data_IF_537858601599
#
_entry.id   IF_537858601599
#
_cell.length_a   1.000
_cell.length_b   1.000
_cell.length_c   1.000
_cell.angle_alpha   90.00
_cell.angle_beta   90.00
_cell.angle_gamma   90.00
#
_symmetry.space_group_name_H-M   'P 1'
#
loop_
_entity.id
_entity.type
_entity.pdbx_description
1 polymer ?
#
# COMPACT_ATOMS: atom_id res chain seq x y z
N UNK A 1 -8.02 71.36 -51.97
CA UNK A 1 -8.49 72.43 -51.68
C UNK A 1 -9.59 72.18 -50.38
N UNK A 2 -9.02 72.63 -49.34
CA UNK A 2 -9.60 72.52 -48.00
C UNK A 2 -11.00 71.98 -47.59
N UNK A 3 -10.83 71.55 -46.43
CA UNK A 3 -11.37 71.90 -45.37
C UNK A 3 -11.86 70.90 -44.20
N UNK A 4 -11.60 71.09 -42.66
CA UNK A 4 -11.22 70.23 -41.74
C UNK A 4 -11.99 69.48 -40.97
N UNK A 5 -11.65 68.54 -40.43
CA UNK A 5 -12.41 67.67 -39.43
C UNK A 5 -12.14 68.03 -37.81
N UNK A 6 -13.53 68.93 -37.13
CA UNK A 6 -13.32 69.48 -35.69
C UNK A 6 -13.04 68.64 -34.53
N UNK A 7 -12.00 69.53 -34.10
CA UNK A 7 -12.24 69.33 -32.79
C UNK A 7 -13.42 68.04 -32.02
N UNK A 8 -12.69 66.87 -31.30
CA UNK A 8 -13.86 66.15 -30.51
C UNK A 8 -13.29 65.34 -28.80
N UNK A 9 -13.53 66.71 -28.42
CA UNK A 9 -13.71 65.99 -26.63
C UNK A 9 -12.47 64.52 -26.19
N UNK A 10 -12.45 65.96 -25.28
CA UNK A 10 -12.11 64.91 -24.06
C UNK A 10 -12.72 63.54 -23.34
N UNK A 11 -11.47 62.59 -23.33
CA UNK A 11 -11.88 61.27 -22.28
C UNK A 11 -11.23 61.90 -20.90
N UNK A 12 -11.88 62.03 -20.21
CA UNK A 12 -11.77 61.44 -18.45
C UNK A 12 -11.42 60.04 -18.57
N UNK A 13 -9.85 60.15 -18.32
CA UNK A 13 -9.16 58.79 -17.95
C UNK A 13 -10.05 58.66 -16.54
N UNK A 14 -10.92 57.63 -16.13
CA UNK A 14 -11.45 57.47 -14.83
C UNK A 14 -10.61 56.02 -14.56
N UNK A 15 -9.71 56.41 -14.03
CA UNK A 15 -8.50 55.80 -12.97
C UNK A 15 -9.89 54.79 -12.06
N UNK A 16 -9.73 53.16 -12.31
CA UNK A 16 -10.39 52.07 -11.63
C UNK A 16 -9.40 51.64 -10.84
N UNK A 17 -9.53 52.37 -9.62
CA UNK A 17 -8.79 51.79 -8.26
C UNK A 17 -9.63 50.74 -7.95
N UNK A 18 -8.53 49.59 -8.22
CA UNK A 18 -8.79 48.18 -7.67
C UNK A 18 -8.68 47.95 -5.97
N UNK A 19 -9.28 48.09 -5.21
CA UNK A 19 -9.52 47.82 -4.11
C UNK A 19 -9.39 46.75 -3.97
N UNK A 20 -8.06 46.08 -3.96
CA UNK A 20 -7.70 44.86 -3.38
C UNK A 20 -8.32 44.58 -1.59
N UNK A 21 -9.39 44.01 -1.65
CA UNK A 21 -9.56 43.47 -0.24
C UNK A 21 -9.00 42.62 0.18
N UNK A 22 -7.68 42.35 0.81
CA UNK A 22 -6.91 41.20 1.20
C UNK A 22 -7.94 40.20 2.36
N UNK A 23 -8.42 39.65 1.95
CA UNK A 23 -9.22 38.56 3.05
C UNK A 23 -7.62 38.09 4.04
N UNK A 24 -7.55 38.72 4.66
CA UNK A 24 -6.69 38.31 5.70
C UNK A 24 -7.77 37.42 6.46
N UNK A 25 -7.96 36.05 5.94
CA UNK A 25 -8.72 35.26 7.03
C UNK A 25 -7.05 34.86 7.94
N UNK A 26 -7.34 35.52 8.91
CA UNK A 26 -6.34 34.97 10.47
C UNK A 26 -6.88 33.69 10.85
N UNK A 27 -5.55 32.78 10.19
CA UNK A 27 -5.46 31.58 10.80
C UNK A 27 -5.64 31.70 12.50
N UNK A 28 -6.64 31.39 12.87
CA UNK A 28 -6.82 31.04 14.18
C UNK A 28 -6.40 29.57 14.60
N UNK A 29 -5.20 29.95 15.48
CA UNK A 29 -4.20 28.96 16.03
C UNK A 29 -5.57 28.16 16.50
N UNK A 30 -4.79 26.77 16.34
CA UNK A 30 -6.03 25.46 16.58
C UNK A 30 -5.06 25.02 17.89
N UNK A 31 -5.49 25.06 19.07
CA UNK A 31 -4.85 24.92 20.21
C UNK A 31 -4.84 23.34 20.47
N UNK A 32 -3.68 23.12 20.58
CA UNK A 32 -3.59 21.72 20.61
C UNK A 32 -4.18 20.89 22.09
N UNK A 33 -4.99 19.87 21.34
CA UNK A 33 -5.99 19.29 22.27
C UNK A 33 -7.57 19.01 21.46
N UNK A 34 -7.99 20.28 20.47
CA UNK A 34 -8.98 20.02 19.90
C UNK A 34 -9.19 18.84 18.78
N UNK A 35 -8.88 17.63 19.18
CA UNK A 35 -9.19 16.53 18.25
C UNK A 35 -9.57 15.50 19.34
N UNK A 36 -9.42 15.35 20.52
CA UNK A 36 -9.10 14.05 21.14
C UNK A 36 -10.78 13.60 21.88
N UNK A 37 -11.43 14.31 21.82
CA UNK A 37 -12.55 14.19 22.64
C UNK A 37 -13.97 13.37 21.60
N UNK A 38 -13.87 12.97 21.03
CA UNK A 38 -14.64 12.18 19.69
C UNK A 38 -14.75 10.74 21.07
N UNK A 39 -15.09 10.12 21.67
CA UNK A 39 -15.28 8.61 21.87
C UNK A 39 -14.96 7.69 20.70
N UNK A 40 -14.42 6.99 21.05
CA UNK A 40 -14.27 5.69 19.44
C UNK A 40 -15.40 5.64 19.40
N UNK A 41 -15.66 4.93 17.99
CA UNK A 41 -16.73 4.63 17.75
C UNK A 41 -17.26 3.13 18.44
N UNK A 42 -18.33 3.06 18.88
CA UNK A 42 -18.37 1.68 19.84
C UNK A 42 -18.17 0.53 18.71
N UNK A 43 -17.10 -0.28 19.01
CA UNK A 43 -16.94 -1.67 18.64
C UNK A 43 -16.15 -1.77 17.79
N UNK A 44 -15.15 -0.36 17.76
CA UNK A 44 -13.76 -0.61 16.62
C UNK A 44 -12.81 -0.64 17.84
N UNK A 45 -11.70 -1.98 17.54
CA UNK A 45 -10.86 -2.33 18.74
C UNK A 45 -10.06 -1.10 18.38
N UNK A 46 -9.13 -0.85 19.24
CA UNK A 46 -8.33 -0.28 19.76
C UNK A 46 -7.05 -0.35 18.45
N UNK A 47 -6.57 0.65 18.02
CA UNK A 47 -4.82 0.41 16.82
C UNK A 47 -4.09 -0.15 17.55
N UNK A 48 -3.46 -1.06 17.23
CA UNK A 48 -2.28 -2.05 17.62
C UNK A 48 -1.38 -0.91 17.73
N UNK A 49 -0.46 -1.03 18.90
CA UNK A 49 0.85 -0.26 19.19
C UNK A 49 1.91 -0.91 17.75
N UNK A 50 2.75 -0.52 17.35
CA UNK A 50 3.98 -0.48 16.62
C UNK A 50 4.96 -1.75 17.26
N UNK A 51 5.10 -3.02 16.94
CA UNK A 51 6.13 -3.63 17.67
C UNK A 51 7.33 -3.48 17.76
N UNK A 52 8.14 -4.17 18.76
CA UNK A 52 9.49 -3.85 19.00
C UNK A 52 10.09 -5.05 17.98
N UNK A 53 11.03 -4.12 16.92
CA UNK A 53 11.68 -4.58 16.03
C UNK A 53 13.23 -5.05 16.57
N UNK A 54 13.58 -4.95 17.28
CA UNK A 54 15.05 -5.52 18.09
C UNK A 54 15.16 -6.47 17.72
N UNK A 55 16.79 -6.50 17.00
CA UNK A 55 17.15 -8.11 16.48
C UNK A 55 16.09 -8.66 15.62
N UNK A 56 15.24 -8.17 14.76
CA UNK A 56 14.24 -8.53 14.36
C UNK A 56 15.05 -8.61 12.50
N UNK A 57 15.16 -9.65 11.47
CA UNK A 57 15.21 -9.25 10.57
C UNK A 57 14.84 -10.41 9.06
N UNK A 58 15.17 -10.37 8.25
CA UNK A 58 14.53 -11.02 7.11
C UNK A 58 15.28 -12.46 6.69
N UNK A 59 14.16 -13.67 7.19
CA UNK A 59 14.75 -15.27 6.73
C UNK A 59 14.12 -15.69 5.68
N UNK A 60 14.65 -16.39 5.06
CA UNK A 60 14.09 -17.33 4.40
C UNK A 60 13.27 -18.39 4.95
N UNK A 61 12.11 -18.91 4.40
CA UNK A 61 11.73 -20.14 4.38
C UNK A 61 11.58 -21.17 4.11
N UNK A 62 11.11 -22.39 4.25
CA UNK A 62 10.78 -23.83 3.25
C UNK A 62 11.39 -23.39 2.08
N UNK A 63 10.17 -22.71 2.06
CA UNK A 63 10.03 -22.10 0.22
C UNK A 63 11.02 -21.09 -0.32
N UNK A 64 11.75 -20.97 -1.30
CA UNK A 64 12.31 -20.47 -2.24
C UNK A 64 11.42 -19.37 -2.34
N UNK A 65 10.35 -18.86 -2.23
CA UNK A 65 9.08 -18.41 -3.16
C UNK A 65 8.47 -17.56 -1.95
N UNK A 66 9.47 -17.76 -0.87
CA UNK A 66 8.97 -16.88 0.74
C UNK A 66 9.82 -16.16 1.06
N UNK A 67 9.67 -15.35 1.85
CA UNK A 67 10.59 -15.12 2.76
C UNK A 67 9.47 -13.70 4.15
N UNK A 68 10.11 -14.50 5.05
CA UNK A 68 9.63 -13.23 6.61
C UNK A 68 10.55 -12.29 7.04
N UNK A 69 9.50 -11.68 7.97
CA UNK A 69 10.09 -10.65 8.80
C UNK A 69 9.91 -10.74 10.17
N UNK A 70 11.20 -10.84 10.91
CA UNK A 70 10.78 -10.93 12.59
C UNK A 70 12.40 -11.47 12.96
N UNK A 71 11.61 -11.84 14.48
CA UNK A 71 12.65 -12.01 15.52
C UNK A 71 12.95 -13.85 15.52
N UNK A 72 14.24 -14.48 15.68
CA UNK A 72 13.97 -15.78 15.58
C UNK A 72 13.44 -16.40 17.06
N UNK A 73 12.54 -17.85 16.69
CA UNK A 73 11.96 -18.06 17.05
C UNK A 73 10.62 -17.57 18.50
N UNK A 74 10.34 -16.18 17.09
CA UNK A 74 9.19 -15.94 17.38
C UNK A 74 8.01 -16.05 16.81
N UNK A 75 6.63 -15.17 16.36
CA UNK A 75 6.03 -15.22 15.23
C UNK A 75 6.65 -14.18 14.66
N UNK A 76 6.37 -14.15 13.09
CA UNK A 76 6.74 -13.15 12.07
C UNK A 76 5.72 -12.13 11.83
N UNK A 77 6.10 -10.52 11.76
CA UNK A 77 5.48 -9.35 11.50
C UNK A 77 4.94 -9.20 9.92
N UNK A 78 5.85 -9.35 9.51
CA UNK A 78 5.51 -9.19 7.50
C UNK A 78 6.35 -10.27 7.15
N UNK A 79 5.43 -11.59 5.69
CA UNK A 79 5.90 -11.79 5.06
C UNK A 79 5.60 -11.61 3.35
N UNK A 80 6.41 -11.96 2.62
CA UNK A 80 6.53 -11.51 1.13
C UNK A 80 6.57 -13.08 0.72
N UNK A 81 5.84 -12.89 -0.49
CA UNK A 81 5.04 -14.47 -0.98
C UNK A 81 5.25 -14.08 -2.66
N UNK A 82 5.69 -15.12 -3.77
CA UNK A 82 5.47 -15.31 -4.59
C UNK A 82 3.79 -15.90 -4.71
N UNK A 83 3.06 -15.14 -5.51
CA UNK A 83 1.79 -15.72 -5.96
C UNK A 83 1.66 -15.70 -7.52
N UNK A 84 0.32 -16.64 -7.99
CA UNK A 84 0.25 -16.13 -9.39
C UNK A 84 -1.40 -16.39 -9.33
N UNK A 85 -2.44 -15.71 -9.03
CA UNK A 85 -3.91 -15.10 -8.67
C UNK A 85 -4.35 -14.78 -10.74
N UNK A 86 -3.80 -14.85 -11.48
CA UNK A 86 -3.84 -14.49 -12.95
C UNK A 86 -2.29 -14.85 -13.79
N UNK A 87 -2.90 -14.27 -15.04
CA UNK A 87 -2.02 -14.53 -15.91
C UNK A 87 -0.38 -14.93 -15.74
N UNK A 88 -0.18 -13.18 -14.73
CA UNK A 88 1.38 -12.87 -14.10
C UNK A 88 1.35 -12.90 -12.82
N UNK A 89 3.02 -13.42 -12.66
CA UNK A 89 3.36 -13.63 -11.29
C UNK A 89 3.25 -12.02 -10.50
N UNK A 90 2.76 -12.54 -8.68
CA UNK A 90 2.61 -11.36 -8.42
C UNK A 90 3.10 -11.74 -6.85
N UNK A 91 3.10 -10.32 -6.04
CA UNK A 91 4.20 -9.86 -4.94
C UNK A 91 2.44 -10.26 -3.41
N UNK A 92 2.85 -11.09 -2.78
CA UNK A 92 1.75 -11.19 -1.75
C UNK A 92 2.28 -10.53 -0.38
N UNK A 93 2.11 -9.36 -0.20
CA UNK A 93 2.39 -9.00 0.51
C UNK A 93 1.37 -8.72 1.95
N UNK A 94 1.82 -9.81 3.63
CA UNK A 94 1.27 -10.23 4.74
C UNK A 94 1.68 -9.16 5.71
N UNK A 95 0.64 -8.66 6.38
CA UNK A 95 1.42 -7.99 7.28
C UNK A 95 0.57 -9.27 8.67
N UNK A 96 1.25 -9.89 9.51
CA UNK A 96 0.76 -10.67 10.43
C UNK A 96 0.63 -10.40 11.52
N UNK A 97 -0.74 -9.86 11.80
CA UNK A 97 -1.21 -8.79 13.15
C UNK A 97 -2.73 -9.37 12.71
N UNK A 98 -3.66 -9.29 13.68
CA UNK A 98 -4.83 -9.66 13.99
C UNK A 98 -5.43 -8.96 12.63
N UNK A 99 -6.70 -9.15 11.57
CA UNK A 99 -7.11 -7.91 11.13
C UNK A 99 -9.05 -8.73 11.22
N UNK A 100 -9.49 -7.47 11.47
CA UNK A 100 -11.50 -7.83 11.83
C UNK A 100 -11.73 -8.51 10.51
N UNK A 101 -12.90 -9.35 10.97
CA UNK A 101 -13.90 -9.70 9.25
C UNK A 101 -14.13 -8.92 8.49
N UNK A 102 -13.67 -9.11 7.39
CA UNK A 102 -13.60 -8.64 6.28
C UNK A 102 -13.29 -6.79 6.12
N UNK A 103 -12.36 -7.12 7.44
CA UNK A 103 -11.61 -5.65 7.29
C UNK A 103 -10.99 -4.95 5.90
N UNK A 104 -10.54 -3.49 5.76
CA UNK A 104 -10.41 -3.50 4.52
C UNK A 104 -9.23 -2.01 5.05
N UNK A 105 -8.15 -1.92 4.27
CA UNK A 105 -7.07 -0.77 5.04
C UNK A 105 -6.21 -0.55 3.52
N UNK A 106 -5.53 0.18 4.32
CA UNK A 106 -4.23 0.77 3.02
C UNK A 106 -2.76 0.08 4.06
N UNK A 107 -2.37 -0.39 2.92
CA UNK A 107 -0.79 -0.76 3.47
C UNK A 107 0.02 -0.10 2.76
N UNK A 108 0.38 1.03 3.69
CA UNK A 108 1.83 2.14 3.24
C UNK A 108 3.05 1.68 3.33
N UNK A 109 3.73 1.57 2.50
CA UNK A 109 5.25 1.30 3.02
C UNK A 109 5.73 2.68 2.28
N UNK A 110 6.47 3.49 3.12
CA UNK A 110 7.47 4.24 2.84
C UNK A 110 8.82 4.10 3.00
N UNK A 111 9.97 4.10 1.76
CA UNK A 111 11.22 3.66 1.50
C UNK A 111 11.66 3.75 0.65
N UNK A 112 12.73 4.07 0.63
CA UNK A 112 13.89 4.01 -0.51
C UNK A 112 13.85 5.24 -2.04
N UNK A 113 13.00 6.16 -1.09
CA UNK A 113 12.74 7.84 -1.86
C UNK A 113 10.94 7.23 -2.53
N UNK A 114 10.24 6.44 -2.28
CA UNK A 114 8.99 5.78 -3.20
C UNK A 114 8.26 6.09 -1.44
N UNK A 115 6.67 6.31 -1.81
CA UNK A 115 5.54 5.59 -1.06
C UNK A 115 4.48 4.72 -1.83
N UNK A 116 4.53 3.61 -1.28
CA UNK A 116 3.66 2.39 -2.03
C UNK A 116 2.13 2.84 -1.16
N UNK A 117 1.25 2.54 -1.57
CA UNK A 117 -0.08 2.44 -1.10
C UNK A 117 -0.91 1.48 -1.94
N UNK A 118 -0.92 0.17 -0.91
CA UNK A 118 -1.56 -0.74 -1.52
C UNK A 118 -2.82 -0.80 -0.36
N UNK A 119 -3.99 -1.83 -1.30
CA UNK A 119 -4.81 -2.68 -0.36
C UNK A 119 -4.98 -3.15 -0.01
N UNK A 120 -5.06 -3.20 1.23
CA UNK A 120 -5.62 -4.10 2.59
C UNK A 120 -6.57 -5.05 2.28
N UNK A 121 -6.78 -6.26 2.76
CA UNK A 121 -8.01 -6.78 2.91
C UNK A 121 -7.53 -8.31 3.95
N UNK A 122 -8.49 -8.32 4.83
CA UNK A 122 -8.56 -9.11 5.92
C UNK A 122 -8.60 -10.61 5.35
N UNK A 123 -7.85 -11.44 5.38
CA UNK A 123 -7.44 -12.92 5.12
C UNK A 123 -6.88 -13.96 5.70
N UNK A 124 -7.86 -15.25 5.93
CA UNK A 124 -7.55 -16.01 6.53
C UNK A 124 -5.98 -16.97 6.19
N UNK A 125 -5.54 -17.14 7.19
CA UNK A 125 -4.11 -17.77 6.47
C UNK A 125 -4.08 -18.58 7.76
N UNK A 126 -3.62 -19.93 7.92
CA UNK A 126 -3.65 -20.84 8.97
C UNK A 126 -4.49 -20.63 10.17
N UNK A 127 -5.42 -20.44 9.72
CA UNK A 127 -6.80 -19.98 11.09
C UNK A 127 -6.35 -18.99 11.77
N UNK A 128 -5.53 -18.25 10.87
CA UNK A 128 -5.71 -16.80 11.61
C UNK A 128 -5.91 -15.34 10.50
N UNK A 129 -6.87 -14.34 11.49
CA UNK A 129 -6.77 -13.39 10.01
C UNK A 129 -6.24 -12.67 10.19
N UNK A 130 -5.26 -12.35 9.13
CA UNK A 130 -4.12 -11.42 9.39
C UNK A 130 -4.51 -10.31 7.80
N UNK A 131 -3.60 -9.18 7.74
CA UNK A 131 -3.49 -8.26 6.51
C UNK A 131 -3.26 -8.73 5.54
N UNK A 132 -3.78 -8.89 3.87
CA UNK A 132 -2.89 -9.18 2.82
C UNK A 132 -2.95 -8.12 1.73
N UNK A 133 -2.14 -7.85 1.26
CA UNK A 133 -2.10 -6.86 -0.21
C UNK A 133 -1.31 -7.74 -1.22
N UNK A 134 -1.68 -7.73 -2.67
CA UNK A 134 -1.52 -8.29 -3.73
C UNK A 134 -0.82 -7.12 -4.56
N UNK A 135 0.82 -6.97 -4.56
CA UNK A 135 1.14 -6.12 -5.53
C UNK A 135 1.47 -6.52 -7.18
N UNK A 136 1.64 -5.97 -8.37
CA UNK A 136 2.17 -6.30 -9.43
C UNK A 136 3.35 -6.37 -9.43
N UNK A 137 3.93 -7.43 -10.01
CA UNK A 137 5.96 -7.27 -10.29
C UNK A 137 6.11 -6.53 -10.97
N UNK A 138 5.40 -4.97 -11.94
CA UNK A 138 5.63 -4.54 -12.68
C UNK A 138 5.28 -2.96 -12.46
N UNK A 139 4.12 -2.91 -10.45
CA UNK A 139 4.18 -1.81 -9.82
C UNK A 139 4.91 -0.40 -9.97
N UNK A 140 4.99 0.57 -10.17
CA UNK A 140 5.81 1.17 -10.39
C UNK A 140 6.51 2.07 -8.75
N UNK A 141 5.62 2.03 -7.89
CA UNK A 141 5.87 1.92 -6.35
C UNK A 141 6.70 0.86 -6.00
N UNK A 142 6.77 -0.42 -6.36
CA UNK A 142 7.41 -1.32 -5.62
C UNK A 142 9.00 -1.06 -4.97
N UNK A 143 9.92 -0.46 -5.81
CA UNK A 143 10.87 -0.37 -5.10
C UNK A 143 10.76 0.32 -3.50
N UNK A 144 9.92 0.81 -3.25
CA UNK A 144 9.27 1.63 -1.89
C UNK A 144 9.74 0.29 -0.69
N UNK A 145 9.76 -1.06 -1.17
CA UNK A 145 9.96 -2.34 -0.06
C UNK A 145 11.13 -3.08 -0.43
N UNK A 146 11.72 -2.63 -1.98
CA UNK A 146 13.17 -3.49 -2.12
C UNK A 146 14.51 -2.89 -2.33
N UNK A 147 13.98 -1.78 -2.26
CA UNK A 147 15.59 -0.95 -2.26
C UNK A 147 16.49 -1.18 -0.86
N UNK A 148 17.79 -0.06 -0.87
CA UNK A 148 18.78 -0.57 0.09
C UNK A 148 18.44 0.16 1.58
N UNK A 149 17.71 0.76 1.74
CA UNK A 149 17.53 1.41 3.17
C UNK A 149 16.42 0.61 3.98
N UNK A 150 16.13 0.81 5.50
CA UNK A 150 15.38 0.89 6.19
C UNK A 150 13.85 1.52 5.26
N UNK A 151 13.12 1.06 6.41
CA UNK A 151 11.44 0.95 5.37
C UNK A 151 10.33 1.16 6.85
N UNK A 152 9.40 1.97 6.42
CA UNK A 152 7.97 1.89 7.54
C UNK A 152 7.01 1.45 6.52
N UNK A 153 6.53 -0.07 7.06
CA UNK A 153 5.51 -0.34 6.65
C UNK A 153 4.51 -0.70 7.67
N UNK A 154 3.31 -0.12 6.99
CA UNK A 154 2.16 0.41 8.27
C UNK A 154 0.54 0.31 7.72
N UNK A 155 0.16 -0.72 8.39
CA UNK A 155 -1.53 -0.74 8.19
C UNK A 155 -2.27 0.17 9.04
N UNK A 156 -3.05 0.31 8.63
CA UNK A 156 -4.23 1.31 9.36
C UNK A 156 -5.04 0.75 10.45
N UNK A 157 -4.89 0.24 11.82
CA UNK A 157 -5.62 -0.19 12.59
C UNK A 157 -4.34 -1.68 13.63
N UNK A 158 -3.12 -1.90 12.40
CA UNK A 158 -2.26 -2.79 12.82
C UNK A 158 -0.67 -2.06 12.92
N UNK A 159 -0.84 -0.72 13.14
CA UNK A 159 0.58 0.25 13.51
C UNK A 159 1.62 -0.21 13.00
N UNK A 160 2.62 0.00 12.87
CA UNK A 160 3.62 0.47 11.76
C UNK A 160 5.02 -0.46 11.82
N UNK A 161 5.33 -1.36 11.30
CA UNK A 161 6.64 -2.24 11.04
C UNK A 161 7.74 -1.59 11.06
N UNK A 162 9.15 -1.13 11.88
CA UNK A 162 10.55 -0.65 10.76
C UNK A 162 10.85 -2.03 10.55
N UNK A 163 11.29 -2.23 9.32
CA UNK A 163 12.30 -2.66 8.47
C UNK A 163 13.29 -2.61 8.44
N UNK A 164 14.30 -3.45 9.04
CA UNK A 164 15.74 -2.97 8.29
C UNK A 164 16.66 -3.16 7.21
N UNK A 165 17.27 -2.61 6.67
CA UNK A 165 17.67 -2.78 5.47
C UNK A 165 18.31 -4.37 5.06
N UNK A 166 18.18 -4.79 4.13
CA UNK A 166 18.44 -6.04 3.14
C UNK A 166 17.80 -6.33 2.00
N UNK A 167 18.71 -6.95 1.37
CA UNK A 167 18.59 -7.21 -0.58
C UNK A 167 17.22 -8.51 -0.59
N UNK A 168 17.14 -9.52 0.47
CA UNK A 168 16.17 -10.23 0.28
C UNK A 168 14.81 -10.23 -0.60
N UNK A 169 14.23 -9.05 0.00
CA UNK A 169 13.14 -8.60 -0.88
C UNK A 169 13.13 -8.18 -1.98
N UNK A 170 14.50 -7.73 -2.49
CA UNK A 170 14.83 -7.28 -4.15
C UNK A 170 14.77 -8.69 -4.72
N UNK A 171 15.54 -9.69 -4.18
CA UNK A 171 16.12 -11.02 -4.44
C UNK A 171 14.73 -11.80 -4.47
N UNK A 172 13.78 -11.91 -4.04
CA UNK A 172 12.69 -12.86 -3.91
C UNK A 172 11.96 -11.72 -5.13
N UNK A 173 11.66 -10.59 -5.63
CA UNK A 173 11.34 -10.13 -6.70
C UNK A 173 11.64 -10.45 -7.96
N UNK A 174 12.97 -11.10 -7.50
CA UNK A 174 13.71 -10.96 -9.32
C UNK A 174 13.14 -12.85 -9.31
N UNK A 175 13.58 -13.61 -8.34
CA UNK A 175 12.71 -14.84 -8.43
C UNK A 175 11.51 -15.19 -8.56
N UNK A 176 10.41 -14.03 -8.30
CA UNK A 176 9.19 -14.26 -8.68
C UNK A 176 9.13 -13.71 -10.16
N UNK A 177 9.76 -13.02 -10.95
CA UNK A 177 8.93 -12.94 -12.11
C UNK A 177 9.45 -14.54 -12.78
N UNK A 178 10.10 -15.06 -12.68
CA UNK A 178 10.34 -16.43 -12.97
C UNK A 178 8.86 -17.69 -12.56
N UNK A 179 7.96 -16.69 -11.75
CA UNK A 179 6.91 -17.73 -10.56
C UNK A 179 6.00 -18.50 -11.56
N UNK A 180 5.57 -19.41 -11.59
CA UNK A 180 4.76 -20.03 -12.12
C UNK A 180 4.06 -21.03 -11.04
N UNK A 181 2.93 -21.11 -10.72
CA UNK A 181 1.97 -22.09 -10.44
C UNK A 181 1.95 -23.27 -11.01
N UNK A 182 2.55 -24.32 -10.58
CA UNK A 182 2.37 -25.98 -11.08
C UNK A 182 0.83 -26.05 -11.31
N UNK A 183 0.33 -26.00 -12.51
CA UNK A 183 -0.83 -26.27 -12.67
C UNK A 183 -1.49 -27.40 -12.39
N UNK A 184 -2.37 -27.68 -11.33
CA UNK A 184 -3.17 -28.85 -11.34
C UNK A 184 -3.49 -29.56 -12.03
N UNK A 185 -3.00 -31.09 -12.30
CA UNK A 185 -3.67 -31.66 -13.44
C UNK A 185 -5.06 -31.71 -14.03
N UNK A 186 -5.01 -31.29 -15.36
CA UNK A 186 -6.57 -31.88 -15.55
C UNK A 186 -7.76 -33.06 -15.28
N UNK A 187 -8.61 -32.30 -15.49
CA UNK A 187 -9.22 -33.62 -15.23
C UNK A 187 -9.39 -34.76 -14.89
N UNK A 188 -9.14 -35.66 -13.72
CA UNK A 188 -8.73 -37.11 -14.07
C UNK A 188 -10.21 -37.66 -14.85
N UNK A 189 -9.80 -37.67 -15.99
CA UNK A 189 -10.46 -38.14 -16.79
C UNK A 189 -10.95 -40.27 -16.16
N UNK A 190 -11.77 -40.18 -15.93
CA UNK A 190 -12.73 -41.59 -15.71
C UNK A 190 -11.72 -42.63 -16.74
N UNK A 191 -11.50 -43.89 -16.46
CA UNK A 191 -11.17 -44.64 -17.41
C UNK A 191 -12.44 -45.15 -18.33
N UNK A 192 -12.09 -44.93 -19.28
CA UNK A 192 -12.71 -44.80 -20.81
C UNK A 192 -14.07 -46.15 -20.66
N UNK A 193 -14.60 -46.01 -20.33
CA UNK A 193 -15.60 -47.22 -21.20
C UNK A 193 -15.77 -47.43 -22.11
N UNK A 194 -14.87 -48.60 -22.88
CA UNK A 194 -15.09 -49.24 -24.22
C UNK A 194 -16.15 -49.10 -25.18
N UNK A 195 -16.75 -48.69 -26.09
CA UNK A 195 -17.52 -48.79 -26.34
C UNK A 195 -17.57 -50.30 -27.21
N UNK A 196 -18.41 -50.93 -26.69
CA UNK A 196 -18.45 -52.55 -27.35
C UNK A 196 -19.62 -52.24 -28.62
N UNK A 197 -18.99 -52.63 -30.01
CA UNK A 197 -20.07 -53.22 -30.82
C UNK A 197 -21.36 -53.63 -30.88
N UNK A 198 -22.08 -53.57 -31.22
CA UNK A 198 -23.32 -54.83 -30.85
C UNK A 198 -24.26 -54.35 -32.08
#
# INVERSE_FOLDING_TARGET
MPVPHRAGAAGIAAMATLLLVSCDAGVAAVPPGAGADEPPHEGVPPALASPDVTGARWATDASPHRIVYGKEGEAPLIALECVQNGPQPQLLLTRLAPAPAGGKAIFAVDGNGYIGRWHADAAEVNGERVWQSTIDLSEYKLPALTGPRFIEATVSGAGTVVIHQNELPRQLVETCRGFTVPSATGPTQPPGRSASPG
#
